data_IF_471695801182
#
_entry.id   IF_471695801182
#
_cell.length_a   1.000
_cell.length_b   1.000
_cell.length_c   1.000
_cell.angle_alpha   90.00
_cell.angle_beta   90.00
_cell.angle_gamma   90.00
#
_symmetry.space_group_name_H-M   'P 1'
#
loop_
_entity.id
_entity.type
_entity.pdbx_description
1 polymer ?
#
# COMPACT_ATOMS: atom_id res chain seq x y z
N UNK A 1 7.99 -7.10 4.58
CA UNK A 1 6.30 -6.68 4.85
C UNK A 1 5.74 -6.15 6.38
N UNK A 2 6.81 -6.88 7.33
CA UNK A 2 5.95 -7.03 8.38
C UNK A 2 6.24 -4.98 9.30
N UNK A 3 6.99 -4.26 9.13
CA UNK A 3 6.94 -2.96 9.60
C UNK A 3 5.93 -1.94 9.78
N UNK A 4 5.03 -2.24 8.70
CA UNK A 4 3.62 -1.34 7.99
C UNK A 4 2.42 -2.08 9.35
N UNK A 5 2.28 -3.13 9.65
CA UNK A 5 1.62 -3.90 10.35
C UNK A 5 2.20 -3.48 11.56
N UNK A 6 3.12 -2.83 12.32
CA UNK A 6 3.73 -2.33 13.68
C UNK A 6 3.09 -1.00 13.83
N UNK A 7 3.29 -0.09 12.86
CA UNK A 7 3.40 0.91 12.88
C UNK A 7 1.92 1.45 13.00
N UNK A 8 0.63 0.48 12.04
CA UNK A 8 -1.01 0.19 12.60
C UNK A 8 -1.29 0.12 13.56
N UNK A 9 -0.76 -0.94 14.02
CA UNK A 9 -1.20 -1.55 15.43
C UNK A 9 -0.39 -0.74 16.53
N UNK A 10 0.49 0.50 16.73
CA UNK A 10 1.08 1.17 17.42
C UNK A 10 -0.12 2.49 17.22
N UNK A 11 -0.58 2.88 16.17
CA UNK A 11 -1.33 3.88 16.00
C UNK A 11 -2.83 3.40 16.77
N UNK A 12 -3.13 2.87 16.81
CA UNK A 12 -4.41 2.17 17.03
C UNK A 12 -4.40 2.25 18.69
N UNK A 13 -3.58 2.19 19.23
CA UNK A 13 -3.23 2.08 20.88
C UNK A 13 -2.89 4.06 21.22
N UNK A 14 -2.39 4.62 20.50
CA UNK A 14 -1.60 5.66 20.42
C UNK A 14 -2.28 7.05 20.86
N UNK A 15 -3.72 6.62 20.80
CA UNK A 15 -4.63 7.69 21.62
C UNK A 15 -4.40 8.12 23.27
N UNK A 16 -4.15 9.09 23.74
CA UNK A 16 -4.27 9.83 25.02
C UNK A 16 -5.57 9.93 25.37
N UNK A 17 -6.92 9.80 24.88
CA UNK A 17 -7.93 9.77 25.36
C UNK A 17 -8.52 9.08 24.84
N UNK A 18 -10.47 8.87 25.70
CA UNK A 18 -11.07 7.71 24.74
C UNK A 18 -11.44 8.43 23.33
N UNK A 19 -11.28 9.60 23.17
CA UNK A 19 -11.51 10.36 21.79
C UNK A 19 -10.97 10.09 20.88
N UNK A 20 -9.50 10.51 21.12
CA UNK A 20 -8.76 10.53 20.42
C UNK A 20 -8.00 9.19 19.69
N UNK A 21 -8.31 7.91 20.60
CA UNK A 21 -8.79 6.35 20.35
C UNK A 21 -9.29 6.10 19.65
N UNK A 22 -10.84 6.44 19.37
CA UNK A 22 -11.26 6.13 18.43
C UNK A 22 -11.33 7.42 16.93
N UNK A 23 -10.67 7.91 17.10
CA UNK A 23 -10.31 8.67 15.72
C UNK A 23 -8.98 7.73 15.13
N UNK A 24 -8.32 7.49 15.92
CA UNK A 24 -7.10 6.64 15.63
C UNK A 24 -7.35 5.75 14.77
N UNK A 25 -8.01 4.52 15.72
CA UNK A 25 -8.63 3.39 15.09
C UNK A 25 -9.48 3.33 13.73
N UNK A 26 -10.05 4.32 13.31
CA UNK A 26 -11.14 4.56 12.46
C UNK A 26 -10.34 4.98 11.65
N UNK A 27 -9.00 6.09 11.45
CA UNK A 27 -8.02 6.28 10.61
C UNK A 27 -7.51 5.03 10.26
N UNK A 28 -6.99 3.87 11.12
CA UNK A 28 -6.29 2.73 10.90
C UNK A 28 -7.65 2.12 10.11
N UNK A 29 -8.53 1.80 9.94
CA UNK A 29 -9.12 1.10 9.41
C UNK A 29 -9.53 1.48 8.13
N UNK A 30 -9.57 3.50 8.04
CA UNK A 30 -9.63 3.36 6.53
C UNK A 30 -8.55 3.32 5.95
N UNK A 31 -7.14 3.28 6.13
CA UNK A 31 -6.01 3.01 5.84
C UNK A 31 -6.14 1.49 5.33
N UNK A 32 -6.65 0.41 6.19
CA UNK A 32 -6.59 -1.01 5.96
C UNK A 32 -7.50 -1.28 4.63
N UNK A 33 -8.82 -0.69 4.70
CA UNK A 33 -9.65 -0.88 3.61
C UNK A 33 -9.36 -0.20 2.47
N UNK A 34 -8.50 0.74 2.30
CA UNK A 34 -8.24 1.40 1.25
C UNK A 34 -7.04 0.45 0.66
N UNK A 35 -6.42 -0.04 1.54
CA UNK A 35 -5.19 -1.18 1.37
C UNK A 35 -5.15 -2.04 0.71
N UNK A 36 -6.74 -2.62 0.72
CA UNK A 36 -7.14 -3.48 0.40
C UNK A 36 -7.85 -3.44 -0.79
N UNK A 37 -8.69 -2.50 -1.01
CA UNK A 37 -8.70 -1.78 -2.57
C UNK A 37 -7.82 -1.93 -3.40
N UNK A 38 -6.58 -1.27 -3.08
CA UNK A 38 -5.31 -1.36 -3.76
C UNK A 38 -5.27 -2.52 -4.43
N UNK A 39 -5.47 -3.43 -3.85
CA UNK A 39 -4.66 -4.70 -3.83
C UNK A 39 -5.72 -5.00 -4.77
N UNK A 40 -6.74 -4.90 -4.35
CA UNK A 40 -7.83 -5.44 -5.72
C UNK A 40 -7.90 -4.92 -7.04
N UNK A 41 -7.47 -3.56 -6.96
CA UNK A 41 -7.85 -2.70 -8.47
C UNK A 41 -5.94 -3.17 -8.83
N UNK A 42 -5.21 -3.12 -8.35
CA UNK A 42 -3.38 -3.48 -8.80
C UNK A 42 -3.14 -5.27 -9.30
N UNK A 43 -4.21 -6.23 -8.85
CA UNK A 43 -4.58 -7.51 -9.31
C UNK A 43 -5.35 -6.97 -10.68
N UNK A 44 -6.61 -6.55 -10.66
CA UNK A 44 -7.26 -6.22 -12.22
C UNK A 44 -6.58 -5.57 -12.94
N UNK A 45 -5.39 -4.59 -12.62
CA UNK A 45 -4.65 -3.87 -13.72
C UNK A 45 -3.74 -4.83 -13.87
N UNK A 46 -3.20 -6.06 -13.24
CA UNK A 46 -2.28 -6.77 -14.17
C UNK A 46 -3.21 -7.88 -15.01
N UNK A 47 -4.16 -7.43 -15.10
CA UNK A 47 -4.65 -9.15 -15.79
C UNK A 47 -5.38 -7.64 -17.44
N UNK A 48 -5.26 -6.63 -16.83
CA UNK A 48 -6.13 -5.81 -18.09
C UNK A 48 -5.00 -5.17 -19.03
N UNK A 49 -3.93 -5.36 -18.06
CA UNK A 49 -2.72 -3.89 -18.56
C UNK A 49 -1.96 -4.82 -18.43
N UNK A 50 -1.05 -6.22 -19.25
CA UNK A 50 0.29 -6.88 -18.84
C UNK A 50 1.84 -6.02 -19.27
N UNK A 51 1.99 -4.93 -18.83
CA UNK A 51 3.11 -4.17 -19.12
C UNK A 51 4.46 -5.18 -18.57
N UNK A 52 5.09 -5.24 -19.86
CA UNK A 52 6.68 -5.99 -19.81
C UNK A 52 7.62 -4.93 -18.65
N UNK A 53 8.73 -5.78 -17.93
CA UNK A 53 9.45 -4.74 -17.29
C UNK A 53 10.40 -4.96 -18.27
N UNK A 54 11.61 -3.20 -18.07
CA UNK A 54 12.54 -3.11 -18.84
C UNK A 54 13.93 -4.19 -18.83
N UNK A 55 13.71 -5.17 -17.93
CA UNK A 55 14.90 -6.06 -17.84
C UNK A 55 14.29 -7.24 -18.46
N UNK A 56 12.88 -7.43 -19.04
CA UNK A 56 12.08 -8.30 -19.14
C UNK A 56 13.22 -8.20 -21.02
N UNK A 57 13.33 -7.32 -21.48
CA UNK A 57 13.89 -6.76 -23.04
C UNK A 57 15.18 -6.90 -22.94
N UNK A 58 15.95 -6.69 -21.73
CA UNK A 58 17.49 -6.57 -21.79
C UNK A 58 18.08 -7.82 -21.30
N UNK A 59 18.65 -8.60 -22.17
CA UNK A 59 19.68 -9.62 -21.23
C UNK A 59 20.79 -9.21 -20.67
N UNK A 60 21.26 -10.26 -19.65
CA UNK A 60 22.32 -9.98 -19.02
C UNK A 60 22.34 -9.07 -17.72
N UNK A 61 21.09 -8.55 -17.49
CA UNK A 61 20.78 -7.42 -16.46
C UNK A 61 20.64 -8.39 -15.08
N UNK A 62 21.78 -7.89 -14.21
CA UNK A 62 21.85 -8.48 -12.75
C UNK A 62 21.09 -7.64 -12.13
N UNK A 63 20.22 -8.46 -11.31
CA UNK A 63 18.78 -7.17 -10.42
C UNK A 63 19.27 -7.04 -9.36
N UNK A 64 19.60 -6.11 -8.56
CA UNK A 64 20.04 -6.03 -7.23
C UNK A 64 19.05 -5.95 -5.87
N UNK A 65 17.57 -6.76 -6.67
CA UNK A 65 16.32 -6.98 -5.87
C UNK A 65 15.93 -8.24 -6.51
N UNK A 66 15.66 -9.21 -5.78
CA UNK A 66 14.46 -10.69 -6.33
C UNK A 66 13.77 -9.56 -7.42
N UNK A 67 13.89 -10.72 -8.56
CA UNK A 67 12.84 -10.32 -9.82
C UNK A 67 11.27 -10.47 -9.24
N UNK A 68 10.73 -9.74 -9.57
CA UNK A 68 9.17 -9.89 -8.98
C UNK A 68 8.24 -10.69 -10.32
N UNK A 69 7.32 -10.91 -10.02
CA UNK A 69 6.50 -11.87 -10.84
C UNK A 69 5.75 -11.46 -11.67
N UNK A 70 5.26 -10.17 -11.21
CA UNK A 70 3.81 -9.63 -11.68
C UNK A 70 4.27 -8.26 -12.63
N UNK A 71 3.50 -7.65 -13.30
CA UNK A 71 3.59 -6.81 -14.63
C UNK A 71 3.78 -5.64 -13.92
N UNK A 72 4.77 -4.47 -14.67
CA UNK A 72 5.14 -3.58 -14.10
C UNK A 72 4.45 -2.34 -14.36
N UNK A 73 3.26 -2.29 -14.44
CA UNK A 73 1.81 -1.71 -14.01
C UNK A 73 0.57 -2.28 -13.42
N UNK A 74 0.22 -1.34 -12.44
CA UNK A 74 0.42 0.09 -11.27
C UNK A 74 2.16 -1.08 -10.73
N UNK A 75 2.74 -0.25 -10.16
CA UNK A 75 3.56 -0.62 -9.14
C UNK A 75 2.86 -0.98 -7.74
N UNK A 76 2.99 -1.85 -7.39
CA UNK A 76 2.16 -2.54 -6.37
C UNK A 76 2.28 -1.75 -4.93
N UNK A 77 3.82 -1.55 -4.73
CA UNK A 77 4.11 -0.93 -3.85
C UNK A 77 4.21 0.72 -3.21
N UNK A 78 3.96 1.15 -4.75
CA UNK A 78 3.83 2.72 -4.73
C UNK A 78 2.75 2.83 -4.88
N UNK A 79 1.64 1.91 -5.27
CA UNK A 79 0.05 2.02 -4.73
C UNK A 79 -0.68 2.09 -4.00
N UNK A 80 0.08 0.94 -2.88
CA UNK A 80 0.01 0.84 -1.43
C UNK A 80 0.54 2.00 -0.91
N UNK A 81 1.52 2.78 -0.48
CA UNK A 81 2.08 3.70 -0.27
C UNK A 81 1.28 5.35 -0.46
N UNK A 82 0.74 5.30 -1.74
CA UNK A 82 0.42 6.55 -2.17
C UNK A 82 -1.50 6.53 -1.38
N UNK A 83 -2.10 5.18 -1.82
CA UNK A 83 -3.47 4.84 -1.28
C UNK A 83 -3.20 5.17 0.28
N UNK A 84 -2.40 4.42 0.98
CA UNK A 84 -2.27 4.78 2.59
C UNK A 84 -2.16 6.10 3.30
N UNK A 85 -1.12 6.49 2.51
CA UNK A 85 -1.07 8.34 2.45
C UNK A 85 -2.57 9.27 2.13
N UNK A 86 -3.17 8.85 1.15
CA UNK A 86 -4.56 9.33 0.60
C UNK A 86 -5.31 9.22 1.54
N UNK A 87 -5.78 8.04 2.17
CA UNK A 87 -6.37 7.56 3.36
C UNK A 87 -6.31 8.46 4.62
N UNK A 88 -5.14 8.56 5.03
CA UNK A 88 -4.90 9.28 6.36
C UNK A 88 -5.13 10.46 6.34
N UNK A 89 -4.71 11.55 5.00
CA UNK A 89 -4.79 12.62 4.78
C UNK A 89 -6.41 12.59 5.09
N UNK A 90 -7.61 11.87 4.33
CA UNK A 90 -8.84 12.19 4.06
C UNK A 90 -9.59 12.12 5.53
N UNK A 91 -8.63 10.76 6.57
CA UNK A 91 -8.79 10.36 8.05
C UNK A 91 -8.92 11.82 8.89
N UNK A 92 -7.61 12.39 8.65
CA UNK A 92 -7.32 14.07 9.06
C UNK A 92 -8.02 15.01 8.73
N UNK A 93 -9.22 15.16 8.68
CA UNK A 93 -10.12 16.60 8.12
C UNK A 93 -9.54 17.49 9.11
N UNK A 94 -9.31 18.61 9.45
CA UNK A 94 -9.16 19.67 10.64
C UNK A 94 -10.82 20.18 11.20
#
# INVERSE_FOLDING_TARGET
MVNRVLVLGWLWFAGRDEQETKEFQVAVLRVLLTMAWVTIFVQLMNTLVPRFRPFDALEGVRLLIYRPRDPSFPAHPVAIVVGARVALLAAHRP
#
